data_IF_159661419143
#
_entry.id   IF_159661419143
#
_cell.length_a   1.000
_cell.length_b   1.000
_cell.length_c   1.000
_cell.angle_alpha   90.00
_cell.angle_beta   90.00
_cell.angle_gamma   90.00
#
_symmetry.space_group_name_H-M   'P 1'
#
loop_
_entity.id
_entity.type
_entity.pdbx_description
1 polymer ?
#
# COMPACT_ATOMS: atom_id res chain seq x y z
N UNK A 1 -16.61 27.89 -36.00
CA UNK A 1 -15.62 26.38 -36.03
C UNK A 1 -15.46 26.48 -34.64
N UNK A 2 -15.37 27.43 -34.01
CA UNK A 2 -14.51 27.81 -32.63
C UNK A 2 -14.97 27.08 -31.48
N UNK A 3 -16.72 26.34 -31.38
CA UNK A 3 -17.34 26.20 -30.50
C UNK A 3 -17.13 24.73 -30.05
N UNK A 4 -16.18 23.60 -30.88
CA UNK A 4 -16.57 22.51 -30.71
C UNK A 4 -14.59 22.25 -30.04
N UNK A 5 -13.59 22.40 -30.19
CA UNK A 5 -12.55 22.58 -29.84
C UNK A 5 -12.40 23.20 -27.80
N UNK A 6 -13.50 23.74 -27.81
CA UNK A 6 -13.81 24.78 -26.38
C UNK A 6 -14.15 23.21 -25.74
N UNK A 7 -15.09 22.48 -26.22
CA UNK A 7 -16.48 21.54 -25.70
C UNK A 7 -14.85 20.34 -25.44
N UNK A 8 -14.15 20.04 -26.51
CA UNK A 8 -13.15 18.99 -26.28
C UNK A 8 -11.92 18.76 -25.37
N UNK A 9 -11.63 20.63 -25.32
CA UNK A 9 -10.53 20.41 -24.21
C UNK A 9 -11.28 20.45 -22.89
N UNK A 10 -12.66 21.04 -22.58
CA UNK A 10 -13.02 20.85 -21.32
C UNK A 10 -13.16 19.20 -20.89
N UNK A 11 -13.94 18.34 -21.98
CA UNK A 11 -14.08 17.00 -21.51
C UNK A 11 -12.61 16.47 -21.59
N UNK A 12 -11.38 16.90 -22.07
CA UNK A 12 -10.24 16.16 -21.69
C UNK A 12 -9.85 17.11 -20.24
N UNK A 13 -9.92 17.76 -19.88
CA UNK A 13 -9.63 18.49 -18.39
C UNK A 13 -10.06 17.65 -17.50
N UNK A 14 -11.20 17.59 -17.90
CA UNK A 14 -12.44 16.60 -16.73
C UNK A 14 -12.25 15.81 -16.81
N UNK A 15 -11.56 14.76 -17.81
CA UNK A 15 -11.32 13.59 -17.64
C UNK A 15 -9.84 13.17 -16.83
N UNK A 16 -8.98 14.48 -16.80
CA UNK A 16 -7.81 14.22 -15.87
C UNK A 16 -7.91 14.38 -14.60
N UNK A 17 -9.09 15.28 -14.32
CA UNK A 17 -9.27 15.91 -12.73
C UNK A 17 -10.02 14.92 -12.30
N UNK A 18 -10.61 13.82 -13.13
CA UNK A 18 -11.65 12.72 -11.99
C UNK A 18 -10.79 11.36 -11.78
N UNK A 19 -9.34 11.16 -12.46
CA UNK A 19 -8.60 10.46 -12.64
C UNK A 19 -7.55 10.30 -10.82
N UNK A 20 -8.07 11.63 -10.29
CA UNK A 20 -7.19 11.62 -9.09
C UNK A 20 -7.90 12.16 -7.56
N UNK A 21 -9.23 10.77 -7.51
CA UNK A 21 -9.60 10.59 -6.24
C UNK A 21 -9.41 9.31 -5.01
N UNK A 22 -9.22 8.32 -5.81
CA UNK A 22 -8.76 7.06 -5.56
C UNK A 22 -7.60 6.92 -5.17
N UNK A 23 -6.71 7.03 -5.85
CA UNK A 23 -4.97 7.00 -5.66
C UNK A 23 -4.94 8.32 -4.32
N UNK A 24 -4.65 9.48 -4.79
CA UNK A 24 -5.03 10.46 -3.59
C UNK A 24 -5.08 10.02 -2.61
N UNK A 25 -6.62 9.80 -2.29
CA UNK A 25 -6.74 9.01 -1.01
C UNK A 25 -6.46 7.92 -0.17
N UNK A 26 -6.13 6.87 -1.14
CA UNK A 26 -5.11 5.97 -1.09
C UNK A 26 -4.12 6.30 -0.22
N UNK A 27 -3.30 7.18 -0.59
CA UNK A 27 -2.13 7.59 0.07
C UNK A 27 -2.56 8.40 1.17
N UNK A 28 -3.50 9.47 1.27
CA UNK A 28 -4.33 10.07 2.48
C UNK A 28 -4.90 9.11 3.31
N UNK A 29 -5.54 8.28 3.64
CA UNK A 29 -5.63 7.67 4.31
C UNK A 29 -4.44 6.67 5.14
N UNK A 30 -3.37 6.49 4.15
CA UNK A 30 -1.78 5.25 4.53
C UNK A 30 -1.48 6.19 5.30
N UNK A 31 -1.30 7.63 5.05
CA UNK A 31 -0.41 8.72 5.59
C UNK A 31 -1.18 8.92 7.01
N UNK A 32 -2.91 8.72 7.24
CA UNK A 32 -3.39 9.42 8.49
C UNK A 32 -3.50 7.53 9.37
N UNK A 33 -3.02 6.15 8.59
CA UNK A 33 -2.89 5.35 9.34
C UNK A 33 -1.84 5.58 10.90
N UNK A 34 -1.61 5.07 11.88
CA UNK A 34 -0.73 4.86 12.67
C UNK A 34 -0.52 3.12 12.65
N UNK A 35 0.58 3.41 11.62
CA UNK A 35 1.50 1.89 11.47
C UNK A 35 2.02 1.76 9.74
N UNK A 36 2.23 0.75 9.12
CA UNK A 36 2.63 0.55 7.92
C UNK A 36 1.87 -0.61 7.51
N UNK A 37 1.66 -0.70 6.52
CA UNK A 37 0.81 -2.06 5.47
C UNK A 37 1.75 -2.51 4.92
N UNK A 38 1.72 -3.66 4.78
CA UNK A 38 2.97 -4.73 4.01
C UNK A 38 2.35 -5.57 3.33
N UNK A 39 2.11 -5.84 2.34
CA UNK A 39 1.58 -7.13 1.11
C UNK A 39 2.53 -7.74 0.69
N UNK A 40 2.25 -9.39 0.91
CA UNK A 40 2.75 -10.65 1.25
C UNK A 40 2.68 -11.17 0.28
N UNK A 41 3.52 -12.20 -0.45
CA UNK A 41 3.04 -13.37 -1.56
C UNK A 41 2.83 -14.35 -0.38
N UNK A 42 2.53 -15.74 -1.05
CA UNK A 42 2.38 -17.11 -0.45
C UNK A 42 3.95 -17.53 0.12
N UNK A 43 4.64 -16.77 -0.36
CA UNK A 43 5.91 -17.59 0.21
C UNK A 43 6.81 -16.18 1.28
N UNK A 44 5.98 -15.35 1.65
CA UNK A 44 6.16 -15.01 2.58
C UNK A 44 6.75 -13.41 2.41
N UNK A 45 7.18 -13.88 0.88
CA UNK A 45 8.14 -12.29 -0.33
C UNK A 45 7.52 -11.39 0.21
N UNK A 46 8.03 -9.73 0.30
CA UNK A 46 6.99 -8.57 0.30
C UNK A 46 7.02 -8.05 -0.96
N UNK A 47 5.44 -8.26 -1.63
CA UNK A 47 5.46 -7.07 -2.98
C UNK A 47 4.88 -6.41 -3.00
N UNK A 48 4.46 -5.84 -1.83
CA UNK A 48 4.57 -4.28 -1.99
C UNK A 48 4.14 -3.64 0.17
N UNK A 49 4.50 -2.44 0.23
CA UNK A 49 4.78 -1.88 1.93
C UNK A 49 4.47 -0.56 1.34
N UNK A 50 3.56 -0.05 2.58
CA UNK A 50 3.13 1.52 2.44
C UNK A 50 3.74 2.67 2.49
N UNK A 51 4.21 3.54 1.72
CA UNK A 51 5.13 4.97 1.95
C UNK A 51 5.51 5.24 3.43
N UNK A 52 4.89 5.10 4.31
CA UNK A 52 5.46 5.27 6.14
C UNK A 52 6.14 4.24 6.36
N UNK A 53 6.46 3.08 5.33
CA UNK A 53 7.40 2.17 6.07
C UNK A 53 9.21 3.37 6.09
N UNK A 54 9.17 4.15 5.53
CA UNK A 54 10.27 4.91 5.36
C UNK A 54 10.37 6.33 6.86
N UNK A 55 9.31 6.61 7.07
CA UNK A 55 9.20 7.25 8.28
C UNK A 55 9.25 6.76 9.76
N UNK A 56 8.56 4.97 9.55
CA UNK A 56 8.47 4.19 10.61
C UNK A 56 10.23 3.28 10.56
N UNK A 57 10.97 3.18 9.57
CA UNK A 57 12.27 2.35 9.97
C UNK A 57 12.96 2.53 9.22
N UNK A 58 12.85 3.78 8.56
CA UNK A 58 14.10 4.14 7.52
C UNK A 58 14.22 3.69 6.01
N UNK A 59 13.22 3.02 5.60
CA UNK A 59 13.96 1.92 4.42
C UNK A 59 12.73 2.82 2.97
N UNK A 60 13.44 2.45 2.00
CA UNK A 60 12.63 2.57 0.96
C UNK A 60 11.70 1.32 0.19
N UNK A 61 10.81 1.75 -0.01
CA UNK A 61 9.78 0.65 -0.37
C UNK A 61 10.72 -0.01 -1.27
N UNK A 62 11.47 0.17 -2.30
CA UNK A 62 11.85 -0.73 -3.28
C UNK A 62 13.17 -1.22 -2.45
N UNK A 63 14.01 -1.04 -1.24
CA UNK A 63 14.88 -2.00 -0.75
C UNK A 63 14.22 -2.98 -0.03
N UNK A 64 12.61 -2.96 0.13
CA UNK A 64 12.48 -4.38 0.66
C UNK A 64 11.62 -5.19 0.20
N UNK A 65 10.45 -4.65 -1.24
CA UNK A 65 10.11 -5.40 -1.91
C UNK A 65 11.23 -6.63 -2.57
N UNK A 66 10.65 -7.74 -2.44
CA UNK A 66 11.77 -8.86 -3.16
C UNK A 66 12.06 -9.75 -1.85
N UNK A 67 12.30 -9.05 -0.52
CA UNK A 67 13.04 -9.48 0.69
C UNK A 67 11.93 -10.65 1.05
N UNK A 68 12.51 -11.20 2.07
CA UNK A 68 11.59 -11.93 2.65
C UNK A 68 11.35 -11.11 4.18
N UNK A 69 9.65 -11.46 4.83
CA UNK A 69 9.64 -10.64 5.64
C UNK A 69 10.31 -11.41 7.09
N UNK A 70 10.83 -12.12 6.80
CA UNK A 70 11.16 -13.09 7.73
C UNK A 70 12.47 -12.79 8.36
N UNK A 71 13.54 -11.73 7.38
CA UNK A 71 14.73 -10.92 7.82
C UNK A 71 14.73 -9.70 8.80
N UNK A 72 13.28 -9.55 9.06
CA UNK A 72 12.67 -8.40 9.92
C UNK A 72 12.22 -8.74 11.23
N UNK A 73 12.25 -10.17 11.44
CA UNK A 73 11.43 -10.93 12.63
C UNK A 73 12.49 -11.71 13.59
N UNK A 74 12.58 -11.44 14.57
CA UNK A 74 13.61 -12.43 15.59
C UNK A 74 13.88 -13.46 15.18
N UNK A 75 14.88 -14.65 15.06
CA UNK A 75 14.84 -15.79 15.74
C UNK A 75 14.04 -16.79 16.33
N UNK A 76 13.88 -16.08 17.86
CA UNK A 76 12.62 -16.50 18.64
C UNK A 76 11.21 -16.69 18.43
N UNK A 77 11.01 -15.44 17.40
CA UNK A 77 9.92 -15.12 16.86
C UNK A 77 9.09 -15.72 15.76
N UNK A 78 10.04 -16.06 15.12
CA UNK A 78 9.83 -16.67 13.51
C UNK A 78 8.56 -17.70 13.93
N UNK A 79 8.23 -18.36 14.51
CA UNK A 79 7.68 -19.27 14.39
C UNK A 79 5.91 -19.18 14.62
N UNK A 80 6.14 -18.46 15.96
CA UNK A 80 5.27 -17.65 16.23
C UNK A 80 4.35 -16.64 14.85
N UNK A 81 5.18 -15.85 14.50
CA UNK A 81 4.51 -15.37 13.35
C UNK A 81 4.21 -15.97 12.37
N UNK A 82 5.28 -17.06 11.83
CA UNK A 82 4.40 -17.92 10.85
C UNK A 82 2.84 -18.55 11.01
N UNK A 83 2.75 -18.85 12.33
CA UNK A 83 1.09 -19.62 12.71
C UNK A 83 0.47 -18.44 12.54
N UNK A 84 0.60 -16.92 12.47
CA UNK A 84 -0.26 -15.72 12.85
C UNK A 84 -0.72 -15.72 11.29
N UNK A 85 0.36 -15.45 10.35
CA UNK A 85 -0.21 -15.15 8.69
C UNK A 85 -0.61 -16.31 8.40
N UNK A 86 -0.13 -18.07 8.37
CA UNK A 86 -1.16 -18.80 7.99
C UNK A 86 -2.75 -18.85 8.78
N UNK A 87 -2.78 -18.49 9.90
CA UNK A 87 -4.00 -18.53 10.59
C UNK A 87 -4.16 -17.23 11.44
N UNK A 88 -4.78 -16.44 10.55
CA UNK A 88 -4.93 -15.00 11.08
C UNK A 88 -6.00 -15.28 12.19
N UNK A 89 -5.81 -14.73 13.29
CA UNK A 89 -7.19 -14.44 13.98
C UNK A 89 -8.51 -13.85 13.76
N UNK A 90 -9.42 -14.96 13.65
CA UNK A 90 -10.86 -14.19 13.13
C UNK A 90 -11.19 -13.61 13.84
N UNK A 91 -11.13 -11.99 13.87
CA UNK A 91 -11.85 -11.11 14.51
C UNK A 91 -13.52 -11.01 14.06
N UNK A 92 -14.58 -11.64 14.53
CA UNK A 92 -15.87 -11.04 14.27
C UNK A 92 -16.28 -9.59 14.32
N UNK A 93 -16.15 -9.32 13.21
CA UNK A 93 -16.72 -7.76 13.24
C UNK A 93 -18.60 -8.18 14.07
N UNK A 94 -18.34 -7.28 14.91
CA UNK A 94 -20.12 -7.35 16.13
C UNK A 94 -20.97 -6.21 15.11
#
# INVERSE_FOLDING_TARGET
METNVIAESAYAQQRQQNRLPFESMGNVLLDAMQGILVCLDNYHIIIGVSKTVKRYFGFEQTELVGLSILLFIEDSERDSFLKFLNNPPQRKLY
#
